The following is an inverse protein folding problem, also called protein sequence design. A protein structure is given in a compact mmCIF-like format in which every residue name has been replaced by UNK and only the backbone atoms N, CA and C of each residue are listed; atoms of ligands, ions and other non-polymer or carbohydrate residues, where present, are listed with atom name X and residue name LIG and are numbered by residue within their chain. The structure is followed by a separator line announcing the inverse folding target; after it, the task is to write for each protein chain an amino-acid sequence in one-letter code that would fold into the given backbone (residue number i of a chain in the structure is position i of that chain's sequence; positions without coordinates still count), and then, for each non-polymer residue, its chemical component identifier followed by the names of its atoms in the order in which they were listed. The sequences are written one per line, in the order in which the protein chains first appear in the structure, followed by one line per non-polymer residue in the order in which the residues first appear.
data_IF_328750033855
#
_entry.id   IF_328750033855
#
_cell.length_a   1.000
_cell.length_b   1.000
_cell.length_c   1.000
_cell.angle_alpha   90.00
_cell.angle_beta   90.00
_cell.angle_gamma   90.00
#
_symmetry.space_group_name_H-M   'P 1'
#
loop_
_entity.id
_entity.type
_entity.pdbx_description
1 polymer ?
#
# COMPACT_ATOMS: atom_id res chain seq x y z
N UNK A 1 20.86 -6.76 7.54
CA UNK A 1 20.86 -5.49 6.27
C UNK A 1 19.47 -5.19 6.39
N UNK A 2 19.86 -3.94 5.73
CA UNK A 2 18.41 -3.35 5.24
C UNK A 2 17.71 -4.05 4.32
N UNK A 3 16.53 -4.02 4.54
CA UNK A 3 15.73 -4.74 3.95
C UNK A 3 15.23 -4.09 2.25
N UNK A 4 14.99 -4.43 1.23
CA UNK A 4 15.04 -3.72 0.07
C UNK A 4 13.96 -2.77 0.04
N UNK A 5 12.24 -2.73 0.95
CA UNK A 5 12.09 -2.00 1.00
C UNK A 5 12.25 -0.74 1.45
N UNK A 6 13.37 -1.15 2.36
CA UNK A 6 14.12 0.64 3.15
C UNK A 6 15.01 1.58 2.48
N UNK A 7 15.46 0.77 1.23
CA UNK A 7 16.02 1.19 0.13
C UNK A 7 15.74 2.46 -0.52
N UNK A 8 16.16 3.43 -1.25
CA UNK A 8 15.76 4.48 -2.21
C UNK A 8 14.94 3.88 -3.10
N UNK A 9 13.94 3.99 -3.40
CA UNK A 9 13.24 3.73 -4.84
C UNK A 9 13.80 4.45 -6.52
N UNK A 10 14.65 3.56 -7.38
CA UNK A 10 14.36 3.78 -8.59
C UNK A 10 13.05 3.70 -9.45
N UNK A 11 12.81 4.12 -10.85
CA UNK A 11 12.18 2.99 -11.60
C UNK A 11 13.30 2.83 -12.39
N UNK A 12 14.37 3.09 -12.63
CA UNK A 12 15.25 2.73 -13.58
C UNK A 12 15.97 1.34 -13.04
N UNK A 13 16.03 1.07 -11.66
CA UNK A 13 16.29 0.18 -11.07
C UNK A 13 15.37 -1.32 -11.54
N UNK A 14 14.01 -0.95 -11.86
CA UNK A 14 13.17 -2.18 -12.46
C UNK A 14 13.71 -3.41 -13.28
N UNK A 15 13.33 -4.64 -13.64
CA UNK A 15 13.96 -5.49 -15.14
C UNK A 15 12.91 -4.67 -15.84
N UNK A 16 13.41 -5.11 -16.93
CA UNK A 16 12.72 -4.07 -18.30
C UNK A 16 11.56 -5.19 -18.31
N UNK A 17 10.90 -6.25 -18.24
CA UNK A 17 9.90 -7.38 -17.77
C UNK A 17 8.94 -6.59 -17.01
N UNK A 18 9.53 -6.21 -15.74
CA UNK A 18 8.18 -5.58 -14.51
C UNK A 18 7.65 -3.97 -15.23
N UNK A 19 9.04 -3.24 -15.87
CA UNK A 19 8.13 -2.33 -16.48
C UNK A 19 7.55 -2.44 -17.24
N UNK A 20 7.13 -3.86 -18.26
CA UNK A 20 6.56 -4.00 -19.38
C UNK A 20 5.06 -4.60 -18.74
N UNK A 21 5.50 -5.02 -17.82
CA UNK A 21 3.89 -5.68 -16.64
C UNK A 21 3.00 -4.37 -16.36
N UNK A 22 4.15 -3.44 -15.60
CA UNK A 22 3.05 -2.33 -15.10
C UNK A 22 2.74 -1.38 -16.24
N UNK A 23 3.60 -1.45 -17.27
CA UNK A 23 3.07 -0.61 -18.97
C UNK A 23 1.74 -1.74 -18.88
N UNK A 24 1.33 -2.54 -18.96
CA UNK A 24 0.17 -3.34 -19.17
C UNK A 24 -1.14 -3.06 -18.40
N UNK A 25 -0.79 -2.80 -17.21
CA UNK A 25 -1.87 -2.83 -16.18
C UNK A 25 -3.10 -1.47 -16.50
N UNK A 26 -4.25 -1.64 -16.29
CA UNK A 26 -5.15 -0.88 -17.16
C UNK A 26 -4.95 0.42 -16.22
N UNK A 27 -5.40 1.82 -16.80
CA UNK A 27 -5.45 3.00 -15.84
C UNK A 27 -6.44 2.95 -14.47
N UNK A 28 -7.64 2.35 -14.74
CA UNK A 28 -8.83 2.31 -13.38
C UNK A 28 -7.61 1.71 -12.40
N UNK A 29 -7.31 0.10 -12.34
CA UNK A 29 -6.86 -0.34 -11.61
C UNK A 29 -5.44 0.19 -11.35
N UNK A 30 -4.91 0.91 -12.20
CA UNK A 30 -3.76 1.57 -11.12
C UNK A 30 -4.38 2.42 -10.59
N UNK A 31 -5.13 3.67 -11.15
CA UNK A 31 -5.28 4.66 -10.14
C UNK A 31 -5.72 4.55 -8.71
N UNK A 32 -6.98 3.53 -8.97
CA UNK A 32 -7.69 2.83 -7.59
C UNK A 32 -6.64 2.33 -6.58
N UNK A 33 -6.05 1.38 -7.12
CA UNK A 33 -4.83 0.68 -6.04
C UNK A 33 -3.90 2.17 -5.55
N UNK A 34 -3.57 3.30 -6.26
CA UNK A 34 -3.13 4.11 -5.83
C UNK A 34 -3.72 5.05 -4.74
N UNK A 35 -5.52 5.01 -5.25
CA UNK A 35 -6.39 5.76 -4.21
C UNK A 35 -6.48 4.84 -2.75
N UNK A 36 -6.55 3.66 -2.94
CA UNK A 36 -6.52 2.82 -1.70
C UNK A 36 -4.96 2.87 -0.82
N UNK A 37 -4.22 2.84 -1.70
CA UNK A 37 -3.22 2.10 -0.42
C UNK A 37 -2.32 4.39 -0.29
N UNK A 38 -2.43 5.26 -0.95
CA UNK A 38 -2.59 6.38 -0.69
C UNK A 38 -3.50 6.94 0.51
N UNK A 39 -4.64 6.19 0.76
CA UNK A 39 -5.48 6.88 1.82
C UNK A 39 -4.95 6.03 2.76
N UNK A 40 -5.07 4.98 3.12
CA UNK A 40 -4.54 3.94 3.90
C UNK A 40 -3.24 4.62 4.50
N UNK A 41 -2.07 5.14 3.46
CA UNK A 41 -0.66 5.95 4.17
C UNK A 41 -1.09 7.12 4.90
N UNK A 42 -2.41 8.06 4.11
CA UNK A 42 -2.53 9.18 5.04
C UNK A 42 -3.52 9.28 6.48
N UNK A 43 -4.21 7.97 6.57
CA UNK A 43 -4.86 7.92 7.77
C UNK A 43 -3.78 7.07 8.81
N UNK A 44 -2.95 6.37 8.57
CA UNK A 44 -2.03 5.54 9.47
C UNK A 44 -1.39 6.61 10.51
N UNK A 45 -1.09 7.69 10.20
CA UNK A 45 -0.20 8.58 11.29
C UNK A 45 -1.31 9.14 12.25
N UNK A 46 -2.71 9.38 11.75
CA UNK A 46 -3.76 10.16 12.84
C UNK A 46 -4.08 8.93 13.25
N UNK A 47 -3.97 7.53 13.50
CA UNK A 47 -4.58 6.62 14.07
C UNK A 47 -3.19 5.84 14.72
N UNK A 48 -1.96 6.62 15.16
CA UNK A 48 -0.77 5.56 15.65
C UNK A 48 -1.32 5.62 17.36
N UNK A 49 -2.35 6.92 17.95
CA UNK A 49 -2.59 6.53 19.55
C UNK A 49 -3.08 5.14 19.47
N UNK A 50 -4.39 4.76 18.54
CA UNK A 50 -5.14 3.80 18.25
C UNK A 50 -4.57 2.27 17.90
N UNK A 51 -3.68 2.41 17.40
CA UNK A 51 -3.45 1.43 16.54
C UNK A 51 -1.99 1.12 17.77
N UNK A 52 -1.25 2.08 18.37
CA UNK A 52 -0.35 1.52 19.78
C UNK A 52 -1.39 0.50 20.67
N UNK A 53 -2.21 1.22 20.82
CA UNK A 53 -3.66 1.00 21.76
C UNK A 53 -4.21 -1.00 21.72
N UNK A 54 -4.35 -0.59 20.26
CA UNK A 54 -4.86 -1.95 19.82
C UNK A 54 -3.92 -3.06 20.02
N UNK A 55 -2.39 -3.39 19.40
CA UNK A 55 -1.65 -4.01 19.63
C UNK A 55 -1.06 -4.53 21.27
N UNK A 56 -1.01 -2.90 22.30
CA UNK A 56 -1.17 -3.52 23.77
C UNK A 56 -2.53 -4.66 24.15
N UNK A 57 -3.47 -3.98 23.76
CA UNK A 57 -4.72 -4.83 23.93
C UNK A 57 -4.75 -6.08 23.51
N UNK A 58 -4.13 -6.19 22.15
CA UNK A 58 -3.64 -7.65 21.69
C UNK A 58 -3.16 -8.96 22.63
N UNK A 59 -2.26 -8.08 22.70
CA UNK A 59 -0.88 -8.56 24.16
C UNK A 59 -1.46 -9.18 25.19
N UNK A 60 -2.17 -8.18 25.70
CA UNK A 60 -2.84 -8.23 26.96
C UNK A 60 -3.58 -9.80 27.23
N UNK A 61 -4.13 -10.79 26.26
CA UNK A 61 -4.79 -11.76 26.28
C UNK A 61 -3.03 -13.32 26.38
N UNK A 62 -2.40 -12.63 26.10
CA UNK A 62 -0.77 -13.62 26.22
C UNK A 62 -0.26 -13.50 26.99
N UNK A 63 0.28 -14.95 27.29
CA UNK A 63 1.00 -15.14 28.76
C UNK A 63 2.42 -15.15 28.57
N UNK A 64 3.17 -13.97 28.57
CA UNK A 64 4.37 -13.74 28.26
C UNK A 64 5.03 -11.92 29.46
N UNK A 65 5.86 -12.74 29.87
CA UNK A 65 7.05 -12.00 30.52
C UNK A 65 6.79 -10.52 31.16
N UNK A 66 7.95 -9.79 31.29
CA UNK A 66 7.43 -8.56 32.00
C UNK A 66 7.28 -7.63 31.04
N UNK A 67 6.30 -6.22 31.66
CA UNK A 67 5.83 -5.11 30.59
C UNK A 67 6.77 -4.64 29.95
N UNK A 68 8.31 -4.36 29.81
CA UNK A 68 9.23 -4.05 28.50
C UNK A 68 9.22 -4.87 27.70
N UNK A 69 9.50 -6.34 28.21
CA UNK A 69 9.70 -7.12 27.07
C UNK A 69 8.64 -7.39 26.14
N UNK A 70 7.13 -6.73 26.91
CA UNK A 70 6.26 -6.85 26.20
C UNK A 70 6.06 -5.92 25.07
N UNK A 71 6.55 -4.90 25.28
CA UNK A 71 6.54 -3.10 24.44
C UNK A 71 7.21 -3.61 23.13
N UNK A 72 8.39 -3.66 23.44
CA UNK A 72 9.34 -4.29 21.90
C UNK A 72 8.48 -5.53 21.36
N UNK A 73 8.09 -6.46 22.00
CA UNK A 73 7.70 -7.49 21.33
C UNK A 73 6.62 -7.49 20.10
N UNK A 74 5.47 -6.15 20.35
CA UNK A 74 4.80 -5.40 20.05
C UNK A 74 4.71 -4.77 18.99
N UNK A 75 6.24 -3.88 18.43
CA UNK A 75 6.55 -3.32 17.45
C UNK A 75 6.47 -2.21 18.50
N UNK A 76 6.20 -2.05 19.60
CA UNK A 76 6.07 -0.44 20.39
C UNK A 76 7.06 -0.31 20.68
N UNK A 77 7.59 0.53 19.83
CA UNK A 77 9.02 1.42 20.65
C UNK A 77 8.76 2.19 21.22
N UNK A 78 9.82 2.38 22.50
CA UNK A 78 9.63 3.58 23.34
C UNK A 78 10.76 4.38 22.86
N UNK A 79 10.56 5.33 22.72
CA UNK A 79 11.47 6.79 22.70
C UNK A 79 12.60 7.16 23.49
N UNK A 80 13.78 6.88 22.85
CA UNK A 80 15.01 6.86 23.59
C UNK A 80 15.05 7.59 25.21
N UNK A 81 14.09 8.45 25.09
CA UNK A 81 14.28 9.48 26.03
C UNK A 81 13.22 9.16 27.51
N UNK A 82 13.94 8.98 28.66
CA UNK A 82 13.42 8.32 29.88
C UNK A 82 11.54 9.46 30.11
N UNK A 83 11.98 10.75 29.68
CA UNK A 83 11.15 11.58 30.31
C UNK A 83 9.54 11.83 29.07
N UNK A 84 9.37 10.84 27.99
CA UNK A 84 8.53 10.81 27.16
C UNK A 84 6.89 10.68 27.47
N UNK A 85 6.39 11.30 27.14
CA UNK A 85 4.70 10.95 27.29
C UNK A 85 4.40 9.80 26.81
N UNK A 86 3.07 9.13 27.50
CA UNK A 86 2.74 7.32 27.39
C UNK A 86 1.81 8.21 25.54
N UNK A 87 1.91 9.15 24.88
CA UNK A 87 1.84 9.17 23.39
C UNK A 87 3.29 9.48 22.53
N UNK A 88 4.48 9.38 23.05
CA UNK A 88 5.71 9.42 22.37
C UNK A 88 6.37 8.09 22.15
N UNK A 89 5.20 6.78 22.89
CA UNK A 89 5.22 5.77 22.03
C UNK A 89 5.52 5.48 19.66
N UNK A 90 6.43 4.85 19.63
CA UNK A 90 6.67 4.58 18.11
C UNK A 90 6.29 3.55 17.39
N UNK A 91 5.34 3.28 16.62
CA UNK A 91 4.68 2.16 16.36
C UNK A 91 5.22 1.41 14.89
N UNK A 92 6.30 0.69 14.88
CA UNK A 92 6.80 -0.39 13.69
C UNK A 92 5.64 -0.50 12.81
N UNK A 93 5.82 -0.39 11.56
CA UNK A 93 5.03 -0.82 10.33
C UNK A 93 5.69 -2.04 9.83
N UNK A 94 4.47 -2.87 9.84
CA UNK A 94 4.52 -4.23 9.45
C UNK A 94 5.33 -4.56 8.39
N UNK A 95 5.65 -5.70 7.85
CA UNK A 95 6.29 -5.87 6.80
C UNK A 95 5.55 -5.70 5.18
N UNK A 96 3.97 -5.89 5.71
CA UNK A 96 2.38 -6.03 4.53
C UNK A 96 1.99 -4.61 4.66
N UNK A 97 2.52 -3.51 5.78
CA UNK A 97 2.78 -2.42 5.19
C UNK A 97 3.84 -1.43 4.47
N UNK A 98 5.22 -1.84 4.93
CA UNK A 98 6.39 -1.15 4.27
C UNK A 98 6.33 -2.01 2.71
N UNK A 99 6.02 -3.01 2.80
CA UNK A 99 5.95 -3.67 0.92
C UNK A 99 4.37 -2.90 0.36
N UNK A 100 3.62 -2.58 1.18
CA UNK A 100 2.48 -2.11 0.25
C UNK A 100 2.82 -0.83 -0.21
N UNK A 101 3.32 0.48 1.17
CA UNK A 101 3.69 1.75 0.97
C UNK A 101 5.41 1.59 0.12
N UNK A 102 6.01 0.70 -0.32
CA UNK A 102 6.87 0.25 -1.48
C UNK A 102 5.78 0.37 -3.05
N UNK A 103 4.67 -0.65 -2.66
CA UNK A 103 4.03 -0.55 -4.12
C UNK A 103 3.53 0.85 -4.37
N UNK A 104 2.76 1.25 -3.70
CA UNK A 104 2.54 2.32 -4.01
C UNK A 104 3.45 3.33 -4.55
N UNK A 105 4.51 3.39 -3.72
CA UNK A 105 5.77 4.53 -4.41
C UNK A 105 5.65 3.85 -6.29
N UNK A 106 6.60 2.75 -6.30
CA UNK A 106 6.38 2.39 -7.97
C UNK A 106 4.95 2.49 -8.80
N UNK A 107 4.24 2.12 -8.26
CA UNK A 107 2.75 2.72 -8.93
C UNK A 107 3.01 4.50 -9.35
N UNK A 108 3.48 5.10 -8.36
CA UNK A 108 3.37 6.81 -8.42
C UNK A 108 4.20 7.01 -9.69
N UNK A 109 5.53 6.05 -9.97
CA UNK A 109 6.51 6.59 -10.57
C UNK A 109 6.06 5.70 -12.25
N UNK A 110 5.18 5.09 -12.40
CA UNK A 110 4.29 4.64 -13.36
C UNK A 110 3.66 5.23 -14.15
N UNK A 111 2.49 6.11 -12.70
CA UNK A 111 2.13 6.99 -13.08
C UNK A 111 2.17 8.58 -13.52
N UNK A 112 3.52 8.79 -13.38
CA UNK A 112 4.58 9.75 -13.44
C UNK A 112 4.70 9.80 -15.10
N UNK A 113 5.86 8.34 -15.48
CA UNK A 113 5.86 8.02 -16.58
C UNK A 113 4.59 8.02 -18.13
N UNK A 114 3.70 7.43 -17.36
CA UNK A 114 2.35 7.41 -17.78
C UNK A 114 1.87 8.90 -18.42
N UNK A 115 2.03 10.11 -17.44
CA UNK A 115 1.40 11.37 -17.11
C UNK A 115 1.98 11.78 -18.63
N UNK A 116 3.53 12.18 -18.45
CA UNK A 116 4.15 12.35 -18.96
C UNK A 116 4.39 12.28 -20.83
N UNK A 117 5.10 10.89 -20.98
CA UNK A 117 3.94 10.27 -22.34
C UNK A 117 3.06 10.40 -22.47
N UNK A 118 1.64 10.62 -21.90
CA UNK A 118 0.55 11.45 -22.46
C UNK A 118 0.82 12.93 -22.82
N UNK A 119 1.54 13.77 -21.97
CA UNK A 119 1.73 15.01 -21.94
C UNK A 119 2.64 15.25 -23.70
N UNK A 120 3.28 14.38 -23.83
CA UNK A 120 4.59 14.93 -25.18
C UNK A 120 3.76 14.08 -26.05
N UNK A 121 2.34 13.50 -25.94
CA UNK A 121 2.14 13.18 -27.54
C UNK A 121 0.70 14.37 -27.55
N UNK A 122 0.58 15.29 -26.34
CA UNK A 122 -0.28 15.97 -26.59
C UNK A 122 0.87 17.17 -27.35
N UNK A 123 1.95 17.70 -26.85
CA UNK A 123 2.87 18.81 -27.33
C UNK A 123 3.62 18.34 -28.35
N UNK A 124 3.89 17.09 -29.45
CA UNK A 124 3.46 16.53 -30.57
C UNK A 124 3.15 17.60 -31.68
N UNK A 125 2.18 17.92 -30.98
CA UNK A 125 1.39 18.64 -31.95
C UNK A 125 1.42 19.72 -32.40
N UNK A 126 2.30 20.52 -31.61
CA UNK A 126 3.09 21.94 -31.07
C UNK A 126 4.86 21.61 -31.40
N UNK A 127 4.83 20.44 -31.74
CA UNK A 127 6.24 20.40 -32.08
C UNK A 127 7.40 20.52 -30.83
N UNK A 128 6.99 20.29 -29.93
CA UNK A 128 7.42 20.49 -28.14
C UNK A 128 7.32 19.20 -27.94
N UNK A 129 8.43 19.31 -26.94
CA UNK A 129 8.93 17.75 -25.74
C UNK A 129 9.04 18.21 -24.79
N UNK A 130 8.80 17.50 -23.38
CA UNK A 130 9.19 17.71 -22.28
C UNK A 130 10.01 16.04 -21.71
N UNK A 131 11.07 16.33 -21.00
CA UNK A 131 12.01 15.23 -20.54
C UNK A 131 11.85 15.01 -19.33
N UNK A 132 11.23 13.39 -18.93
CA UNK A 132 11.26 13.12 -17.50
C UNK A 132 12.00 13.69 -16.69
N UNK A 133 11.90 14.44 -15.63
CA UNK A 133 12.33 14.68 -14.45
C UNK A 133 12.15 13.39 -13.31
N UNK A 134 13.18 13.35 -13.30
CA UNK A 134 13.44 11.72 -11.88
C UNK A 134 12.82 12.22 -10.76
N UNK A 135 12.14 11.47 -9.94
CA UNK A 135 11.19 12.08 -8.96
C UNK A 135 11.85 11.24 -7.28
N UNK A 136 12.77 12.30 -7.06
CA UNK A 136 13.74 12.07 -5.43
C UNK A 136 12.44 11.43 -4.73
N UNK A 137 11.41 12.14 -4.17
CA UNK A 137 10.64 11.11 -3.50
C UNK A 137 9.19 10.86 -4.12
N UNK A 138 8.62 9.99 -4.81
CA UNK A 138 7.32 9.46 -4.81
C UNK A 138 5.92 10.12 -4.32
N UNK A 139 6.13 10.71 -3.24
CA UNK A 139 4.91 10.83 -2.32
C UNK A 139 4.98 12.34 -2.53
N UNK A 140 5.64 13.02 -3.15
CA UNK A 140 5.51 15.35 -3.24
C UNK A 140 4.61 14.83 -4.60
N UNK A 141 4.56 13.70 -5.84
CA UNK A 141 4.11 13.66 -6.91
C UNK A 141 1.94 13.97 -6.75
N UNK A 142 1.93 14.91 -7.54
CA UNK A 142 0.46 15.07 -7.51
C UNK A 142 0.19 14.64 -8.89
N UNK A 143 -0.27 12.93 -9.12
CA UNK A 143 -0.62 12.55 -9.58
C UNK A 143 -2.12 13.32 -10.94
N UNK A 144 -2.29 13.23 -11.70
CA UNK A 144 -2.57 14.04 -12.77
C UNK A 144 -4.20 13.36 -13.32
N UNK A 145 -4.12 12.24 -13.25
CA UNK A 145 -4.83 11.32 -13.54
C UNK A 145 -6.40 11.99 -13.31
N UNK A 146 -7.12 12.23 -14.21
CA UNK A 146 -8.77 12.63 -14.09
C UNK A 146 -9.29 11.48 -13.14
N UNK A 147 -9.38 9.98 -13.55
CA UNK A 147 -9.88 9.14 -12.60
C UNK A 147 -9.35 9.64 -11.29
N UNK A 148 -8.30 9.25 -10.99
CA UNK A 148 -7.55 9.63 -9.47
C UNK A 148 -8.30 10.62 -8.97
N UNK A 149 -8.07 11.96 -9.59
CA UNK A 149 -8.35 13.01 -9.11
C UNK A 149 -10.28 13.14 -9.07
N UNK A 150 -10.77 12.16 -9.53
CA UNK A 150 -12.32 12.43 -9.17
C UNK A 150 -12.51 11.03 -8.19
N UNK A 151 -11.64 9.90 -7.84
CA UNK A 151 -11.55 9.29 -6.86
C UNK A 151 -11.14 9.92 -5.66
N UNK A 152 -10.06 10.68 -5.44
CA UNK A 152 -9.60 11.38 -4.11
C UNK A 152 -10.24 12.62 -4.06
N UNK A 153 -10.97 13.29 -4.55
CA UNK A 153 -11.96 14.47 -4.53
C UNK A 153 -13.18 14.78 -4.13
N UNK A 154 -13.66 13.22 -4.56
CA UNK A 154 -15.28 12.74 -4.27
C UNK A 154 -15.28 11.80 -3.45
N UNK A 155 -14.94 10.66 -3.29
CA UNK A 155 -14.78 9.56 -2.66
C UNK A 155 -13.62 9.23 -1.34
N UNK A 156 -12.70 10.33 -1.52
CA UNK A 156 -12.14 10.41 0.33
C UNK A 156 -12.92 10.00 1.00
N UNK A 157 -13.60 11.07 1.20
CA UNK A 157 -14.23 11.34 2.65
C UNK A 157 -15.49 9.55 2.84
N UNK A 158 -16.03 9.01 1.73
CA UNK A 158 -16.94 8.07 2.12
C UNK A 158 -16.19 6.89 2.08
N UNK A 159 -14.88 6.64 1.85
CA UNK A 159 -13.62 5.60 1.92
C UNK A 159 -12.48 6.16 3.52
N UNK A 160 -12.92 6.92 4.19
CA UNK A 160 -11.91 7.05 5.06
C UNK A 160 -12.09 5.67 6.09
N UNK A 161 -13.31 5.55 6.55
CA UNK A 161 -13.54 4.48 7.29
C UNK A 161 -12.88 3.11 6.81
N UNK A 162 -13.00 2.81 5.33
CA UNK A 162 -12.49 1.78 4.87
C UNK A 162 -10.69 2.00 5.20
N UNK A 163 -10.21 3.07 4.66
CA UNK A 163 -9.03 3.11 4.90
C UNK A 163 -8.41 2.78 6.37
N UNK A 164 -9.26 2.97 7.38
CA UNK A 164 -8.92 3.02 8.83
C UNK A 164 -9.16 1.35 9.36
N UNK A 165 -9.96 0.63 8.45
CA UNK A 165 -9.89 -0.72 8.67
C UNK A 165 -8.81 -1.48 8.28
N UNK A 166 -8.15 -1.21 7.05
CA UNK A 166 -6.97 -1.36 6.35
C UNK A 166 -5.68 -1.35 6.91
N UNK A 167 -5.70 0.43 7.64
CA UNK A 167 -4.69 0.03 8.49
C UNK A 167 -4.91 -0.58 9.73
N UNK A 168 -5.83 -0.95 10.27
CA UNK A 168 -6.19 -1.94 11.87
C UNK A 168 -5.70 -2.93 11.09
N UNK A 169 -6.39 -3.84 9.94
CA UNK A 169 -6.25 -5.18 9.53
C UNK A 169 -4.39 -5.56 9.43
N UNK A 170 -3.81 -4.10 8.37
CA UNK A 170 -1.75 -3.83 8.40
C UNK A 170 -1.39 -4.26 9.72
N UNK A 171 -2.05 -3.64 10.97
CA UNK A 171 -1.74 -3.43 11.76
C UNK A 171 -1.53 -4.94 12.66
N UNK A 172 -2.47 -5.94 12.41
CA UNK A 172 -2.57 -6.93 12.97
C UNK A 172 -1.19 -7.96 12.83
N UNK A 173 -0.95 -8.08 11.19
CA UNK A 173 0.48 -8.77 10.73
C UNK A 173 1.27 -8.45 11.66
N UNK A 174 1.28 -7.82 12.42
CA UNK A 174 3.30 -7.76 12.98
C UNK A 174 3.51 -8.84 13.89
N UNK A 175 2.25 -9.53 14.41
CA UNK A 175 2.56 -11.14 15.34
C UNK A 175 2.49 -11.94 14.28
N UNK A 176 1.56 -12.27 13.22
CA UNK A 176 2.07 -13.02 12.13
C UNK A 176 3.38 -12.87 11.27
N UNK A 177 3.26 -12.15 11.15
CA UNK A 177 4.91 -11.51 10.12
C UNK A 177 5.77 -12.20 10.82
N UNK A 178 6.22 -11.72 12.09
CA UNK A 178 7.05 -12.01 13.29
C UNK A 178 7.78 -13.35 13.70
N UNK A 179 5.93 -14.27 13.99
CA UNK A 179 6.01 -15.67 14.04
C UNK A 179 6.38 -16.60 12.58
N UNK A 180 6.35 -15.87 11.54
CA UNK A 180 6.47 -16.44 10.07
C UNK A 180 7.95 -16.45 9.89
N UNK A 181 8.83 -15.19 10.22
CA UNK A 181 10.37 -14.22 10.25
C UNK A 181 11.22 -15.25 10.78
N UNK A 182 10.36 -16.42 11.55
CA UNK A 182 11.36 -17.51 12.65
C UNK A 182 11.17 -18.88 10.98
N UNK A 183 10.56 -19.11 10.25
CA UNK A 183 10.42 -20.04 8.93
C UNK A 183 10.58 -19.08 7.72
N UNK A 184 11.90 -18.87 7.45
CA UNK A 184 12.00 -17.86 6.29
C UNK A 184 11.67 -18.43 4.92
N UNK A 185 11.44 -19.70 4.80
CA UNK A 185 11.23 -20.51 3.54
C UNK A 185 9.93 -20.01 3.15
N UNK A 186 9.07 -19.36 3.89
CA UNK A 186 7.67 -18.93 3.15
C UNK A 186 7.60 -17.05 2.66
N UNK A 187 8.51 -16.29 2.10
CA UNK A 187 8.69 -14.99 2.25
C UNK A 187 8.86 -14.92 0.85
N UNK A 188 7.67 -15.27 -0.15
CA UNK A 188 7.53 -14.89 -2.00
C UNK A 188 8.17 -13.67 -2.66
N UNK A 189 8.78 -12.35 -1.79
CA UNK A 189 8.88 -11.14 -2.13
C UNK A 189 10.13 -10.65 -1.47
N UNK A 190 11.08 -10.86 -1.92
CA UNK A 190 12.31 -10.35 -1.88
C UNK A 190 13.28 -9.27 -2.58
N UNK A 191 12.50 -8.77 -3.51
CA UNK A 191 13.08 -7.39 -4.53
C UNK A 191 11.53 -6.85 -5.05
N UNK A 192 11.98 -5.71 -5.85
CA UNK A 192 10.96 -4.80 -6.30
C UNK A 192 10.22 -5.30 -7.53
N UNK A 193 10.88 -6.25 -8.01
CA UNK A 193 10.55 -7.13 -9.31
C UNK A 193 9.53 -8.22 -8.83
N UNK A 194 9.46 -8.65 -7.55
CA UNK A 194 8.66 -9.62 -7.18
C UNK A 194 7.64 -9.47 -6.73
N UNK A 195 7.88 -8.09 -6.14
CA UNK A 195 6.67 -7.31 -5.67
C UNK A 195 5.44 -6.89 -6.52
N UNK A 196 6.23 -6.14 -8.22
CA UNK A 196 5.84 -5.94 -8.98
C UNK A 196 5.39 -7.43 -9.72
N UNK A 197 5.13 -8.29 -9.71
CA UNK A 197 4.84 -10.05 -10.20
C UNK A 197 4.19 -9.66 -9.48
N UNK A 198 3.97 -10.01 -8.15
CA UNK A 198 2.93 -10.32 -7.66
C UNK A 198 1.57 -9.54 -7.30
N UNK A 199 1.97 -8.03 -7.64
CA UNK A 199 1.04 -7.03 -8.13
C UNK A 199 -0.02 -7.29 -9.18
N UNK A 200 0.85 -7.90 -10.49
CA UNK A 200 0.59 -7.65 -12.16
C UNK A 200 -0.23 -9.80 -12.60
N UNK A 201 -0.36 -10.21 -11.15
CA UNK A 201 -0.46 -11.75 -11.45
C UNK A 201 -1.60 -11.95 -11.06
N UNK A 202 -2.48 -10.57 -10.65
CA UNK A 202 -4.14 -10.84 -10.56
C UNK A 202 -4.24 -10.29 -11.89
N UNK A 203 -5.52 -11.50 -12.40
CA UNK A 203 -6.18 -11.67 -13.16
C UNK A 203 -7.18 -9.82 -13.36
N UNK A 204 -7.48 -9.51 -11.47
CA UNK A 204 -8.27 -8.53 -11.44
C UNK A 204 -7.69 -7.78 -11.64
N UNK A 205 -6.25 -7.87 -11.90
CA UNK A 205 -5.69 -6.03 -12.02
C UNK A 205 -5.24 -5.83 -13.60
N UNK A 206 -4.85 -7.17 -14.24
CA UNK A 206 -4.69 -7.32 -15.58
C UNK A 206 -5.44 -7.42 -16.89
N UNK A 207 -6.66 -7.70 -16.59
CA UNK A 207 -7.45 -8.09 -17.40
C UNK A 207 -9.01 -7.44 -16.90
N UNK A 208 -8.66 -6.37 -15.94
CA UNK A 208 -10.31 -4.95 -16.14
C UNK A 208 -10.36 -4.51 -17.32
N UNK A 209 -11.59 -4.65 -17.48
CA UNK A 209 -12.14 -4.03 -18.96
C UNK A 209 -13.56 -3.16 -18.39
N UNK A 210 -13.42 -1.77 -17.85
CA UNK A 210 -14.66 -1.07 -17.77
C UNK A 210 -15.94 -1.54 -18.56
N UNK A 211 -15.16 -1.48 -19.79
CA UNK A 211 -16.23 -1.62 -20.70
C UNK A 211 -17.13 -2.82 -20.72
N UNK A 212 -17.14 -3.73 -19.80
CA UNK A 212 -17.74 -4.77 -19.61
C UNK A 212 -18.67 -4.03 -18.54
N UNK A 213 -18.80 -3.10 -17.53
CA UNK A 213 -19.79 -2.94 -16.73
C UNK A 213 -20.04 -1.59 -16.68
N UNK A 214 -20.30 -0.71 -17.50
CA UNK A 214 -20.79 0.55 -17.92
C UNK A 214 -22.51 0.67 -18.57
N UNK A 215 -23.00 0.58 -17.16
CA UNK A 215 -24.22 1.46 -17.42
C UNK A 215 -23.53 2.89 -16.62
N UNK A 216 -23.86 4.16 -17.58
CA UNK A 216 -22.89 5.14 -16.82
C UNK A 216 -23.43 6.15 -15.25
N UNK A 217 -24.59 5.54 -15.35
CA UNK A 217 -25.04 5.85 -13.58
C UNK A 217 -24.42 4.14 -12.42
N UNK A 218 -24.45 3.82 -12.61
CA UNK A 218 -23.65 2.79 -11.77
C UNK A 218 -21.75 3.24 -11.69
N UNK A 219 -21.23 3.61 -11.99
CA UNK A 219 -19.75 4.13 -12.03
C UNK A 219 -19.46 4.63 -10.55
N UNK A 220 -20.59 5.22 -9.77
CA UNK A 220 -20.61 6.50 -8.94
C UNK A 220 -20.85 5.75 -7.45
N UNK A 221 -21.74 4.47 -7.34
CA UNK A 221 -21.93 3.72 -6.22
C UNK A 221 -21.67 2.09 -6.35
N UNK A 222 -21.71 1.68 -6.72
CA UNK A 222 -21.31 -0.17 -7.28
C UNK A 222 -20.05 -0.37 -7.35
N UNK A 223 -19.76 -0.18 -8.61
CA UNK A 223 -17.60 -0.35 -8.83
C UNK A 223 -16.67 0.46 -7.99
N UNK A 224 -16.97 1.36 -6.94
CA UNK A 224 -16.04 1.20 -5.75
C UNK A 224 -15.80 0.22 -5.10
N UNK A 225 -17.58 -0.22 -4.09
CA UNK A 225 -17.18 -0.81 -3.28
C UNK A 225 -17.23 -2.36 -3.13
N UNK A 226 -17.28 -2.47 -4.20
CA UNK A 226 -16.98 -4.21 -4.93
C UNK A 226 -15.76 -4.58 -5.73
N UNK A 227 -14.67 -3.31 -5.54
CA UNK A 227 -13.95 -4.20 -6.81
C UNK A 227 -12.73 -5.03 -6.33
N UNK A 228 -13.05 -6.20 -6.94
CA UNK A 228 -11.96 -6.93 -6.69
C UNK A 228 -10.53 -7.00 -7.44
N UNK A 229 -10.77 -5.61 -8.20
CA UNK A 229 -9.13 -5.18 -8.07
C UNK A 229 -8.46 -4.84 -7.34
N UNK A 230 -8.55 -4.39 -5.88
CA UNK A 230 -7.75 -4.05 -5.12
C UNK A 230 -7.06 -5.22 -4.56
N UNK A 231 -6.09 -5.33 -5.44
CA UNK A 231 -4.82 -5.98 -4.39
C UNK A 231 -4.42 -5.71 -3.58
N UNK A 232 -5.18 -5.45 -2.47
CA UNK A 232 -4.67 -5.24 -0.95
C UNK A 232 -3.50 -6.46 -1.31
N UNK A 233 -2.84 -6.54 -0.48
CA UNK A 233 -1.83 -7.66 -0.12
C UNK A 233 -2.66 -7.90 0.97
N UNK A 234 -3.73 -8.96 1.21
CA UNK A 234 -4.68 -9.29 2.32
C UNK A 234 -3.40 -9.55 3.26
N UNK A 235 -3.61 -8.86 4.65
CA UNK A 235 -2.86 -8.99 5.44
C UNK A 235 -2.81 -10.71 5.67
N UNK A 236 -2.03 -12.40 5.91
CA UNK A 236 -2.15 -13.45 6.28
C UNK A 236 -3.12 -13.55 7.39
N UNK A 237 -3.31 -12.46 8.31
CA UNK A 237 -3.79 -12.60 9.67
C UNK A 237 -5.52 -12.75 9.09
N UNK A 238 -5.83 -11.30 8.07
CA UNK A 238 -7.05 -11.37 7.66
C UNK A 238 -7.76 -12.51 6.73
N UNK A 239 -6.36 -13.29 5.85
CA UNK A 239 -6.97 -14.75 5.40
C UNK A 239 -7.19 -15.76 6.16
N UNK A 240 -6.18 -15.45 7.60
CA UNK A 240 -6.31 -16.72 8.60
C UNK A 240 -8.20 -16.91 9.27
N UNK A 241 -8.31 -15.08 9.70
CA UNK A 241 -9.86 -14.97 10.15
C UNK A 241 -10.78 -15.19 9.14
N UNK A 242 -10.62 -14.77 8.09
CA UNK A 242 -12.04 -15.17 6.50
C UNK A 242 -11.88 -16.53 6.53
N UNK A 243 -10.86 -17.63 6.48
CA UNK A 243 -10.87 -18.99 5.93
C UNK A 243 -11.24 -19.77 7.66
N UNK A 244 -11.77 -18.79 8.64
CA UNK A 244 -11.82 -19.61 9.82
C UNK A 244 -11.11 -20.42 10.41
N UNK A 245 -9.46 -20.00 10.14
CA UNK A 245 -8.53 -21.49 10.81
C UNK A 245 -8.30 -20.78 12.07
N UNK A 246 -8.38 -21.65 13.23
CA UNK A 246 -8.38 -21.72 14.60
C UNK A 246 -6.86 -21.95 14.73
N UNK A 247 -6.56 -21.02 15.60
CA UNK A 247 -4.75 -20.99 16.10
C UNK A 247 -4.68 -21.87 17.53
#
# INVERSE_FOLDING_TARGET
MPQFYDLPLSFDSLSESSKELLCRVPDYPLDYNLFIFKGIHKVRPQMKADLCEFRVQAAENTPRGDNADKAVHLGILKPADKDADANDYELELTTTSKLQDRLMKILILERHRRDIAMLNRVLEQENKSITPIALTDPLVYKIKSPLFATLWSQHYDNHEQSFKKFAILQNLEYEFERDLSENPEVNDVTDDDSLIRLFCDSKDVMEFDIKDQIDQDLLDKQVLDDSKIVQIMIPLAAQAILMGVSF
#
